data_IF_082180087692
#
_entry.id   IF_082180087692
#
_cell.length_a   1.000
_cell.length_b   1.000
_cell.length_c   1.000
_cell.angle_alpha   90.00
_cell.angle_beta   90.00
_cell.angle_gamma   90.00
#
_symmetry.space_group_name_H-M   'P 1'
#
loop_
_entity.id
_entity.type
_entity.pdbx_description
1 polymer ?
#
# COMPACT_ATOMS: atom_id res chain seq x y z
N UNK A 1 9.50 -12.61 23.43
CA UNK A 1 8.60 -11.53 23.32
C UNK A 1 9.47 -10.56 22.39
N UNK A 2 8.39 -10.14 21.59
CA UNK A 2 9.30 -8.89 20.32
C UNK A 2 8.78 -7.79 21.06
N UNK A 3 9.62 -6.63 20.40
CA UNK A 3 9.94 -5.42 20.99
C UNK A 3 8.05 -5.15 21.12
N UNK A 4 7.41 -4.88 20.45
CA UNK A 4 5.97 -4.26 20.04
C UNK A 4 5.14 -5.35 21.13
N UNK A 5 5.81 -6.22 21.77
CA UNK A 5 4.58 -6.99 22.86
C UNK A 5 5.42 -6.27 24.03
N UNK A 6 6.46 -5.49 24.57
CA UNK A 6 6.63 -5.03 25.20
C UNK A 6 5.85 -4.72 26.08
N UNK A 7 6.03 -4.71 27.50
CA UNK A 7 4.72 -3.67 28.00
C UNK A 7 5.79 -2.42 28.20
N UNK A 8 6.86 -1.64 28.27
CA UNK A 8 7.13 -0.69 27.90
C UNK A 8 6.55 -0.04 26.05
N UNK A 9 6.99 -0.64 25.57
CA UNK A 9 6.14 -0.07 24.25
C UNK A 9 4.60 0.32 24.17
N UNK A 10 4.13 -1.34 24.84
CA UNK A 10 2.42 -0.57 24.92
C UNK A 10 2.40 0.63 26.08
N UNK A 11 2.68 0.62 27.25
CA UNK A 11 2.88 1.93 27.69
C UNK A 11 3.39 3.19 27.20
N UNK A 12 4.08 2.91 26.31
CA UNK A 12 4.64 4.33 25.43
C UNK A 12 3.17 4.63 24.27
N UNK A 13 2.93 4.02 23.51
CA UNK A 13 1.76 4.05 22.65
C UNK A 13 0.67 4.47 23.32
N UNK A 14 0.41 3.84 24.50
CA UNK A 14 -0.64 4.49 25.53
C UNK A 14 -0.74 6.25 25.76
N UNK A 15 0.58 6.50 26.27
CA UNK A 15 1.36 7.68 26.54
C UNK A 15 1.13 8.78 25.51
N UNK A 16 1.53 7.89 24.22
CA UNK A 16 1.68 9.24 22.96
C UNK A 16 -0.17 9.59 22.43
N UNK A 17 -0.87 8.14 22.08
CA UNK A 17 -1.92 8.69 22.35
C UNK A 17 -2.80 9.37 23.16
N UNK A 18 -2.15 9.32 24.76
CA UNK A 18 -3.07 10.51 25.29
C UNK A 18 -2.71 12.32 25.46
N UNK A 19 -1.11 11.98 24.16
CA UNK A 19 -0.61 13.56 24.13
C UNK A 19 -1.03 14.28 22.89
N UNK A 20 -1.49 13.10 22.20
CA UNK A 20 -2.49 13.55 21.14
C UNK A 20 -3.62 14.30 21.42
N UNK A 21 -4.62 13.24 22.12
CA UNK A 21 -5.71 14.04 22.15
C UNK A 21 -5.82 15.96 22.62
N UNK A 22 -4.45 16.01 22.77
CA UNK A 22 -4.50 17.37 23.69
C UNK A 22 -3.73 18.01 22.68
N UNK A 23 -3.63 18.37 21.36
CA UNK A 23 -3.07 18.64 20.61
C UNK A 23 -3.29 18.45 19.00
N UNK A 24 -3.54 17.68 18.91
CA UNK A 24 -4.12 17.40 17.45
C UNK A 24 -5.48 16.78 16.62
N UNK A 25 -5.70 17.24 15.66
CA UNK A 25 -7.28 16.52 15.50
C UNK A 25 -7.20 15.14 15.18
N UNK A 26 -8.08 14.35 15.88
CA UNK A 26 -8.24 13.03 15.63
C UNK A 26 -7.75 11.97 14.30
N UNK A 27 -8.59 12.88 14.01
CA UNK A 27 -8.39 12.33 12.27
C UNK A 27 -6.98 12.12 12.02
N UNK A 28 -5.58 13.16 12.17
CA UNK A 28 -4.32 13.01 12.51
C UNK A 28 -3.58 12.12 13.06
N UNK A 29 -4.11 11.90 14.27
CA UNK A 29 -3.22 10.96 15.15
C UNK A 29 -3.01 9.70 14.63
N UNK A 30 -3.94 8.65 13.69
CA UNK A 30 -3.20 7.50 13.00
C UNK A 30 -1.93 7.54 12.20
N UNK A 31 -1.89 9.13 11.71
CA UNK A 31 -0.63 9.24 10.27
C UNK A 31 0.28 9.63 11.08
N UNK A 32 0.25 10.45 11.96
CA UNK A 32 0.88 10.98 12.74
C UNK A 32 1.97 9.80 14.10
N UNK A 33 1.09 8.75 14.21
CA UNK A 33 1.83 8.14 15.44
C UNK A 33 2.52 6.78 14.49
N UNK A 34 1.66 6.54 13.24
CA UNK A 34 2.16 5.12 12.56
C UNK A 34 3.64 5.85 11.13
N UNK A 35 3.59 6.95 11.31
CA UNK A 35 4.45 7.75 10.73
C UNK A 35 6.02 8.04 11.72
N UNK A 36 5.64 8.14 12.67
CA UNK A 36 6.55 8.52 13.83
C UNK A 36 7.68 6.83 14.12
N UNK A 37 6.66 5.86 14.57
CA UNK A 37 6.89 4.54 14.53
C UNK A 37 7.90 4.06 13.18
N UNK A 38 7.54 3.69 11.96
CA UNK A 38 7.91 3.94 11.00
C UNK A 38 9.38 4.28 10.38
N UNK A 39 9.46 5.90 10.96
CA UNK A 39 10.41 6.35 10.57
C UNK A 39 11.71 6.12 11.70
N UNK A 40 11.43 5.81 13.00
CA UNK A 40 12.05 5.59 13.81
C UNK A 40 12.43 3.90 13.90
N UNK A 41 11.64 3.34 13.27
CA UNK A 41 12.01 1.83 12.59
C UNK A 41 13.22 1.99 11.45
N UNK A 42 12.93 2.80 10.42
CA UNK A 42 14.14 2.74 9.49
C UNK A 42 15.30 3.66 9.98
N UNK A 43 15.48 4.51 11.12
CA UNK A 43 16.64 5.34 11.95
C UNK A 43 17.23 4.03 12.82
N UNK A 44 16.67 3.52 13.32
CA UNK A 44 17.11 2.05 13.84
C UNK A 44 17.99 0.84 12.97
N UNK A 45 17.55 0.46 11.93
CA UNK A 45 17.61 -0.26 10.76
C UNK A 45 18.83 0.44 10.32
N UNK A 46 18.97 1.93 9.51
CA UNK A 46 20.23 2.36 9.31
C UNK A 46 21.44 2.15 10.39
N UNK A 47 21.25 2.66 11.69
CA UNK A 47 21.92 2.19 13.09
C UNK A 47 22.42 1.05 13.09
N UNK A 48 21.99 -0.06 12.47
CA UNK A 48 22.25 -0.86 12.83
C UNK A 48 23.18 -1.42 11.32
N UNK A 49 23.42 -0.34 10.32
CA UNK A 49 24.38 -0.82 9.39
C UNK A 49 23.65 -0.86 7.94
N UNK A 50 22.14 -1.57 8.18
CA UNK A 50 21.25 -1.57 6.87
C UNK A 50 21.25 -0.33 5.86
N UNK A 51 21.90 -0.05 4.92
CA UNK A 51 22.11 1.19 3.80
C UNK A 51 21.45 0.94 2.98
N UNK A 52 20.80 -0.22 2.65
CA UNK A 52 19.48 -0.50 1.40
C UNK A 52 18.62 0.04 1.03
N UNK A 53 18.27 0.30 0.03
CA UNK A 53 16.91 0.74 -0.75
C UNK A 53 16.85 2.29 0.01
N UNK A 54 15.53 2.27 0.58
CA UNK A 54 15.14 3.50 1.56
C UNK A 54 16.08 3.99 2.54
N UNK A 55 16.36 2.59 3.52
CA UNK A 55 17.01 3.03 4.73
C UNK A 55 18.43 3.83 4.39
N UNK A 56 19.19 3.61 3.00
CA UNK A 56 20.09 4.68 2.92
C UNK A 56 20.21 6.12 3.10
N UNK A 57 18.51 6.35 2.94
CA UNK A 57 17.99 7.65 3.11
C UNK A 57 17.16 7.76 4.42
N UNK A 58 17.06 7.25 4.87
CA UNK A 58 16.29 7.21 6.47
C UNK A 58 17.76 8.49 7.37
N UNK A 59 16.64 9.03 8.39
CA UNK A 59 17.31 9.59 9.02
C UNK A 59 18.37 8.98 10.43
N UNK A 60 19.10 10.02 11.05
CA UNK A 60 19.64 9.64 12.23
C UNK A 60 18.88 10.20 13.20
N UNK A 61 18.43 9.04 13.91
CA UNK A 61 17.33 9.50 14.70
C UNK A 61 17.85 10.43 15.85
N UNK A 62 18.84 10.17 16.31
CA UNK A 62 19.72 11.22 17.32
C UNK A 62 19.67 12.77 17.16
N UNK A 63 19.59 12.77 15.53
CA UNK A 63 19.85 14.24 15.04
C UNK A 63 18.46 14.98 15.23
N UNK A 64 17.02 14.11 14.83
CA UNK A 64 15.86 14.19 15.28
C UNK A 64 15.79 15.07 16.86
N UNK A 65 15.90 14.13 17.73
CA UNK A 65 16.26 14.36 18.62
C UNK A 65 16.65 15.28 19.53
N UNK A 66 17.80 15.76 18.83
CA UNK A 66 18.84 17.00 19.23
C UNK A 66 18.34 18.49 18.48
N UNK A 67 17.47 18.02 17.66
CA UNK A 67 17.06 19.25 16.95
C UNK A 67 16.36 20.44 17.89
N UNK A 68 16.89 21.63 17.63
CA UNK A 68 16.03 22.78 18.32
C UNK A 68 14.66 22.85 18.08
N UNK A 69 14.13 22.84 16.69
CA UNK A 69 12.46 22.36 16.11
C UNK A 69 12.79 20.84 15.81
N UNK A 70 12.45 19.76 16.55
CA UNK A 70 11.90 18.64 16.27
C UNK A 70 10.45 18.53 15.06
N UNK A 71 9.64 19.25 15.01
CA UNK A 71 8.58 18.89 14.01
C UNK A 71 9.22 19.19 12.62
N UNK A 72 10.26 20.62 12.58
CA UNK A 72 10.84 20.15 11.43
C UNK A 72 11.59 19.22 10.77
N UNK A 73 12.76 18.77 11.88
CA UNK A 73 13.67 17.79 11.40
C UNK A 73 12.82 16.11 10.98
N UNK A 74 11.49 16.17 11.63
CA UNK A 74 11.01 14.97 11.57
C UNK A 74 10.23 15.38 9.78
N UNK A 75 9.20 16.60 9.14
CA UNK A 75 9.06 16.61 7.91
C UNK A 75 10.42 16.40 7.44
N UNK A 76 11.54 17.13 7.52
CA UNK A 76 12.82 17.35 6.42
C UNK A 76 13.18 15.66 6.16
N UNK A 77 13.45 14.78 7.48
CA UNK A 77 13.24 13.11 7.10
C UNK A 77 12.65 12.44 6.62
N UNK A 78 10.94 12.88 6.31
CA UNK A 78 10.21 12.39 5.42
C UNK A 78 10.19 13.24 3.96
N UNK A 79 10.77 14.16 3.61
CA UNK A 79 10.90 15.16 2.67
C UNK A 79 12.33 14.45 1.89
N UNK A 80 13.54 13.81 2.60
CA UNK A 80 14.59 13.03 1.97
C UNK A 80 14.36 12.06 1.67
N UNK A 81 13.53 10.90 2.38
CA UNK A 81 12.97 9.75 2.40
C UNK A 81 12.36 9.49 0.40
N UNK A 82 11.18 10.54 0.63
CA UNK A 82 10.48 11.21 -0.74
C UNK A 82 11.43 11.55 -1.95
N UNK A 83 12.43 12.04 -1.58
CA UNK A 83 13.40 12.61 -2.79
C UNK A 83 14.51 11.39 -3.23
N UNK A 84 14.14 10.19 -2.44
CA UNK A 84 14.88 9.09 -2.83
C UNK A 84 14.26 8.43 -3.70
N UNK A 85 12.42 8.51 -3.38
CA UNK A 85 11.76 8.04 -4.23
C UNK A 85 12.19 8.20 -5.81
N UNK A 86 12.05 7.02 -6.57
CA UNK A 86 12.36 6.92 -7.99
C UNK A 86 11.64 7.62 -8.98
N UNK A 87 10.04 7.82 -8.96
CA UNK A 87 9.06 8.10 -9.35
C UNK A 87 9.06 10.26 -8.93
N UNK A 88 8.29 10.40 -9.46
CA UNK A 88 7.58 11.80 -8.93
C UNK A 88 6.22 12.09 -8.31
N UNK A 89 6.28 10.49 -7.53
CA UNK A 89 4.33 10.58 -6.82
C UNK A 89 5.16 11.08 -5.24
N UNK A 90 4.29 11.87 -4.21
CA UNK A 90 4.49 11.99 -3.32
C UNK A 90 3.44 10.82 -2.62
N UNK A 91 4.66 10.30 -1.39
CA UNK A 91 4.35 9.56 -0.45
C UNK A 91 3.83 9.60 0.84
N UNK A 92 4.51 11.01 1.79
CA UNK A 92 4.60 10.86 2.24
C UNK A 92 4.29 12.71 2.89
N UNK A 93 3.61 13.52 1.79
CA UNK A 93 3.27 14.93 2.00
C UNK A 93 2.11 15.11 2.89
N UNK A 94 1.48 13.92 3.13
CA UNK A 94 0.20 13.98 4.30
C UNK A 94 0.74 14.25 5.86
N UNK A 95 2.40 13.63 5.98
CA UNK A 95 2.99 13.69 7.11
C UNK A 95 3.72 15.10 7.77
N UNK A 96 2.74 15.97 7.80
CA UNK A 96 3.48 17.24 7.87
C UNK A 96 3.47 17.39 9.66
N UNK A 97 4.73 17.69 10.19
CA UNK A 97 5.31 17.90 11.54
C UNK A 97 5.32 19.42 12.21
N UNK A 98 4.10 20.07 12.71
CA UNK A 98 4.07 21.72 12.64
C UNK A 98 5.17 22.02 13.79
N UNK A 99 6.38 22.35 13.76
CA UNK A 99 7.03 23.50 14.64
C UNK A 99 6.16 24.42 15.66
N UNK A 100 4.91 24.51 15.29
CA UNK A 100 3.93 24.98 16.45
C UNK A 100 3.92 23.98 17.58
N UNK A 101 3.99 23.01 17.40
CA UNK A 101 4.02 21.60 18.09
C UNK A 101 5.03 21.23 18.41
N UNK A 102 6.88 21.86 18.63
CA UNK A 102 7.76 21.37 19.17
C UNK A 102 7.93 20.79 20.77
N UNK A 103 6.69 21.32 21.63
CA UNK A 103 7.03 20.68 22.49
C UNK A 103 6.29 19.69 22.69
N UNK A 104 4.97 18.92 22.04
CA UNK A 104 4.31 18.09 21.85
C UNK A 104 5.58 17.13 21.01
N UNK A 105 6.39 17.13 20.21
CA UNK A 105 7.06 16.54 18.87
C UNK A 105 8.20 16.27 20.34
N UNK A 106 8.76 16.74 21.13
CA UNK A 106 9.77 16.63 21.86
C UNK A 106 9.25 15.34 22.69
N UNK A 107 8.41 15.62 23.46
CA UNK A 107 7.73 15.00 24.60
C UNK A 107 7.53 13.21 23.72
N UNK A 108 7.21 13.17 22.70
CA UNK A 108 6.32 12.01 21.85
C UNK A 108 8.07 11.20 21.41
N UNK A 109 9.05 11.86 20.55
CA UNK A 109 10.31 11.68 20.62
C UNK A 109 11.31 11.36 21.53
N UNK A 110 11.04 11.91 22.85
CA UNK A 110 11.70 11.22 23.93
C UNK A 110 11.26 9.63 24.16
N UNK A 111 9.59 9.76 24.17
CA UNK A 111 9.02 8.08 24.80
C UNK A 111 9.45 7.16 23.17
N UNK A 112 9.80 7.65 21.93
CA UNK A 112 9.45 6.67 21.14
C UNK A 112 11.41 6.26 21.28
N UNK A 113 12.25 6.99 21.47
CA UNK A 113 13.24 7.08 22.01
C UNK A 113 14.05 6.10 22.85
N UNK A 114 12.48 5.85 23.95
CA UNK A 114 13.02 4.37 24.93
C UNK A 114 12.65 3.07 24.09
N UNK A 115 12.00 3.17 22.71
CA UNK A 115 12.49 1.49 22.01
C UNK A 115 12.91 1.28 21.02
N UNK A 116 13.58 0.09 20.61
CA UNK A 116 14.37 -0.23 19.57
C UNK A 116 13.47 -0.84 18.46
N UNK A 117 13.21 -0.64 17.76
CA UNK A 117 12.06 -1.44 16.48
C UNK A 117 13.18 -1.55 15.36
N UNK A 118 14.38 -1.69 15.31
CA UNK A 118 15.00 -2.18 14.23
C UNK A 118 14.82 -4.21 13.61
N UNK A 119 15.08 -4.42 14.95
CA UNK A 119 14.70 -5.75 14.83
C UNK A 119 13.30 -6.31 14.72
N UNK A 120 12.38 -5.36 14.58
CA UNK A 120 10.45 -5.97 14.72
C UNK A 120 10.72 -6.91 12.91
N UNK A 121 10.15 -8.04 13.70
CA UNK A 121 9.69 -8.45 12.38
C UNK A 121 9.01 -7.26 11.23
N UNK A 122 9.29 -7.69 9.95
CA UNK A 122 8.59 -6.34 9.48
C UNK A 122 7.21 -6.73 9.13
N UNK A 123 6.35 -7.98 8.79
CA UNK A 123 5.21 -8.34 8.68
C UNK A 123 4.27 -7.98 9.82
N UNK A 124 4.94 -8.49 10.96
CA UNK A 124 4.13 -7.85 12.66
C UNK A 124 3.94 -6.07 12.62
N UNK A 125 4.99 -5.53 12.03
CA UNK A 125 5.19 -4.68 12.00
C UNK A 125 4.08 -3.90 11.87
N UNK A 126 4.33 -3.86 9.75
CA UNK A 126 3.08 -3.26 9.10
C UNK A 126 2.11 -3.91 9.25
N UNK A 127 1.31 -4.90 9.78
CA UNK A 127 -0.26 -5.43 10.46
C UNK A 127 -0.33 -4.40 11.61
N UNK A 128 0.71 -3.98 12.78
CA UNK A 128 0.27 -3.09 14.09
C UNK A 128 0.27 -1.62 13.04
N UNK A 129 0.88 -1.11 12.67
CA UNK A 129 0.58 0.33 12.05
C UNK A 129 -0.82 0.04 10.89
N UNK A 130 -1.01 -0.47 10.31
CA UNK A 130 -2.10 -0.53 9.83
C UNK A 130 -3.28 -1.07 11.09
N UNK A 131 -3.29 -1.51 12.10
CA UNK A 131 -4.23 -1.69 12.95
C UNK A 131 -4.44 -0.16 13.78
N UNK A 132 -3.04 0.41 13.51
CA UNK A 132 -3.70 1.77 14.21
C UNK A 132 -4.09 2.63 13.02
N UNK A 133 -4.01 2.56 11.63
CA UNK A 133 -4.87 3.24 10.77
C UNK A 133 -6.39 3.06 10.78
N UNK A 134 -6.39 2.10 11.04
CA UNK A 134 -7.92 1.14 11.42
C UNK A 134 -8.43 2.21 12.78
N UNK A 135 -8.04 1.59 13.74
CA UNK A 135 -9.09 2.61 14.59
C UNK A 135 -8.97 4.14 14.73
N UNK A 136 -8.21 4.48 13.87
CA UNK A 136 -8.66 6.46 14.01
C UNK A 136 -9.17 6.87 12.71
N UNK A 137 -9.69 5.96 11.44
CA UNK A 137 -9.91 6.64 10.58
C UNK A 137 -11.53 6.50 9.98
N UNK A 138 -12.14 5.48 11.05
CA UNK A 138 -13.69 5.07 10.37
C UNK A 138 -13.59 4.02 9.48
N UNK A 139 -12.06 3.47 9.12
CA UNK A 139 -11.35 2.87 8.11
C UNK A 139 -12.92 1.80 7.49
N UNK A 140 -13.37 1.68 6.10
CA UNK A 140 -14.56 0.53 6.30
C UNK A 140 -13.94 -0.62 6.00
N UNK A 141 -12.99 -1.47 6.92
CA UNK A 141 -12.93 -2.35 7.37
C UNK A 141 -12.48 -3.41 6.46
N UNK A 142 -12.87 -3.26 4.97
CA UNK A 142 -13.39 -4.53 4.38
C UNK A 142 -12.35 -5.41 3.43
N UNK A 143 -11.27 -4.98 3.55
CA UNK A 143 -9.99 -5.01 1.98
C UNK A 143 -8.72 -4.85 2.58
N UNK A 144 -8.29 -5.30 3.83
CA UNK A 144 -6.67 -5.63 4.28
C UNK A 144 -6.37 -7.26 3.69
N UNK A 145 -5.52 -7.48 2.95
CA UNK A 145 -5.11 -8.98 2.83
C UNK A 145 -4.25 -9.36 3.68
N UNK A 146 -5.00 -10.53 4.61
CA UNK A 146 -4.79 -11.23 5.54
C UNK A 146 -3.19 -11.73 5.04
N UNK A 147 -2.40 -11.40 6.08
CA UNK A 147 -0.92 -12.56 5.46
C UNK A 147 -0.51 -13.66 5.21
N UNK A 148 -1.59 -14.36 6.03
CA UNK A 148 -1.92 -16.17 4.65
C UNK A 148 -2.48 -15.99 3.75
N UNK A 149 -2.93 -15.23 2.92
CA UNK A 149 -3.60 -14.77 1.93
C UNK A 149 -2.39 -14.36 0.95
N UNK A 150 -1.50 -12.96 1.22
CA UNK A 150 -1.11 -12.24 0.69
C UNK A 150 -0.15 -13.76 0.31
N UNK A 151 0.83 -14.08 0.80
CA UNK A 151 1.51 -15.40 0.83
C UNK A 151 1.49 -15.82 -0.08
N UNK A 152 0.26 -17.01 -0.59
CA UNK A 152 -0.63 -17.56 -0.91
C UNK A 152 -0.71 -17.01 -2.56
N UNK A 153 -1.35 -15.66 -2.29
CA UNK A 153 -1.12 -14.50 -3.72
C UNK A 153 0.15 -14.79 -4.43
N UNK A 154 1.49 -14.52 -3.77
CA UNK A 154 2.78 -14.34 -4.06
C UNK A 154 2.97 -15.69 -4.67
N UNK A 155 3.12 -16.66 -3.67
CA UNK A 155 3.36 -18.23 -4.15
C UNK A 155 2.73 -18.97 -5.47
N UNK A 156 1.61 -18.32 -5.74
CA UNK A 156 0.67 -18.07 -6.97
C UNK A 156 1.34 -17.68 -8.51
N UNK A 157 1.41 -15.91 -8.07
CA UNK A 157 2.35 -15.24 -8.99
C UNK A 157 3.25 -15.81 -9.11
N UNK A 158 4.08 -16.35 -8.39
CA UNK A 158 5.69 -16.75 -8.21
C UNK A 158 6.44 -15.63 -9.37
N UNK A 159 6.48 -14.49 -8.93
CA UNK A 159 7.13 -13.59 -9.79
C UNK A 159 8.73 -13.54 -10.02
N UNK A 160 9.25 -13.55 -11.34
CA UNK A 160 10.85 -13.87 -11.89
C UNK A 160 11.62 -12.40 -11.68
N UNK A 161 12.67 -12.97 -12.00
CA UNK A 161 13.44 -11.07 -11.83
C UNK A 161 13.27 -10.03 -12.84
N UNK A 162 13.06 -9.27 -12.86
CA UNK A 162 12.86 -7.77 -13.04
C UNK A 162 11.67 -7.75 -13.56
N UNK A 163 10.50 -8.51 -13.06
CA UNK A 163 9.13 -8.64 -13.51
C UNK A 163 8.57 -7.38 -12.94
N UNK A 164 7.51 -6.62 -13.82
CA UNK A 164 6.91 -5.60 -13.30
C UNK A 164 5.00 -6.18 -12.33
N UNK A 165 4.86 -6.07 -11.13
CA UNK A 165 4.13 -6.24 -10.59
C UNK A 165 2.53 -5.05 -9.78
N UNK A 166 1.75 -5.50 -10.45
CA UNK A 166 0.67 -4.46 -10.33
C UNK A 166 -0.44 -4.99 -9.46
N UNK A 167 -0.87 -3.73 -8.11
CA UNK A 167 -2.27 -4.21 -7.63
C UNK A 167 -2.90 -2.85 -7.59
N UNK A 168 -3.52 -3.02 -8.89
CA UNK A 168 -4.76 -1.71 -9.49
C UNK A 168 -5.77 -1.12 -8.03
N UNK A 169 -6.41 -2.54 -7.14
CA UNK A 169 -6.65 -1.90 -6.31
C UNK A 169 -6.45 -2.24 -4.74
N UNK A 170 -4.87 -1.64 -4.39
CA UNK A 170 -4.20 -1.90 -3.40
C UNK A 170 -4.64 -0.64 -2.33
N UNK A 171 -4.78 -1.85 -1.51
CA UNK A 171 -5.05 -0.95 0.33
C UNK A 171 -4.33 -1.06 0.89
N UNK A 172 -3.27 -1.88 1.19
CA UNK A 172 -2.30 -2.36 2.30
C UNK A 172 -1.15 -2.07 1.60
N UNK A 173 -0.74 -2.88 0.59
CA UNK A 173 0.42 -2.96 0.12
C UNK A 173 1.06 -4.85 0.14
N UNK A 174 -0.13 -5.29 0.97
CA UNK A 174 0.48 -6.52 1.57
C UNK A 174 0.55 -7.78 0.60
N UNK A 175 -0.02 -7.91 -0.40
CA UNK A 175 0.13 -8.74 -1.53
C UNK A 175 1.32 -8.35 -2.62
N UNK A 176 1.55 -7.44 -2.89
CA UNK A 176 2.98 -6.93 -3.80
C UNK A 176 3.92 -7.17 -2.49
N UNK A 177 3.71 -6.43 -1.46
CA UNK A 177 5.69 -6.85 -0.36
C UNK A 177 5.69 -8.55 -0.07
N UNK A 178 4.57 -9.41 -0.22
CA UNK A 178 4.68 -10.42 -0.55
C UNK A 178 5.09 -11.15 -1.42
N UNK A 179 4.75 -10.36 -2.72
CA UNK A 179 5.19 -10.69 -4.05
C UNK A 179 7.44 -10.29 -4.20
N UNK A 180 7.16 -9.00 -3.54
CA UNK A 180 8.75 -8.37 -3.55
C UNK A 180 9.47 -9.69 -2.61
N UNK A 181 8.99 -10.06 -1.37
CA UNK A 181 9.46 -10.91 -0.86
C UNK A 181 10.12 -12.56 -1.56
N UNK A 182 8.57 -13.17 -1.76
CA UNK A 182 8.98 -14.35 -2.51
C UNK A 182 10.05 -14.30 -3.47
N UNK A 183 10.16 -13.18 -4.35
CA UNK A 183 11.50 -13.32 -5.43
C UNK A 183 12.81 -12.67 -4.67
N UNK A 184 12.87 -12.30 -3.32
CA UNK A 184 13.88 -12.11 -3.12
C UNK A 184 14.58 -13.72 -1.95
N UNK A 185 13.32 -14.83 -1.46
CA UNK A 185 13.56 -15.74 -1.18
C UNK A 185 14.35 -16.74 -1.77
N UNK A 186 13.87 -16.73 -3.29
CA UNK A 186 13.51 -17.52 -4.48
C UNK A 186 14.84 -17.29 -5.31
N UNK A 187 15.68 -15.80 -4.71
CA UNK A 187 16.86 -15.26 -5.96
C UNK A 187 16.72 -14.60 -7.13
N UNK A 188 15.46 -14.33 -7.12
CA UNK A 188 14.46 -13.47 -8.25
C UNK A 188 14.61 -11.85 -7.85
N UNK A 189 15.49 -11.21 -7.34
CA UNK A 189 14.97 -9.84 -6.83
C UNK A 189 15.28 -9.02 -7.70
N UNK A 190 14.74 -7.57 -7.93
CA UNK A 190 14.11 -6.45 -8.45
C UNK A 190 13.13 -6.81 -9.19
N UNK A 191 12.08 -6.99 -8.52
CA UNK A 191 10.58 -6.64 -8.71
C UNK A 191 10.14 -5.42 -8.76
N UNK A 192 9.51 -4.66 -9.90
CA UNK A 192 8.83 -3.26 -9.69
C UNK A 192 7.40 -3.42 -9.06
N UNK A 193 7.18 -3.01 -8.05
CA UNK A 193 6.03 -2.55 -7.27
C UNK A 193 5.01 -1.72 -8.22
N UNK A 194 4.19 -1.90 -8.50
CA UNK A 194 2.75 -0.44 -8.68
C UNK A 194 1.40 -0.76 -8.03
N UNK A 195 1.07 0.19 -7.28
CA UNK A 195 -0.02 0.36 -6.43
C UNK A 195 -0.72 1.12 -6.67
N UNK A 196 -2.14 1.09 -7.08
CA UNK A 196 -3.02 1.50 -7.14
C UNK A 196 -3.96 2.34 -6.20
N UNK A 197 -4.05 2.71 -5.36
CA UNK A 197 -4.94 3.37 -3.68
C UNK A 197 -6.17 4.51 -4.19
N UNK A 198 -7.54 3.87 -3.22
CA UNK A 198 -8.73 4.57 -4.09
C UNK A 198 -8.63 6.12 -3.14
N UNK A 199 -7.73 6.15 -2.05
CA UNK A 199 -7.71 7.72 -1.44
C UNK A 199 -6.29 8.00 -1.20
N UNK A 200 -5.58 9.05 -0.28
CA UNK A 200 -4.91 9.95 0.00
C UNK A 200 -4.46 8.93 1.44
N UNK A 201 -5.34 8.99 2.52
CA UNK A 201 -5.50 7.81 3.26
C UNK A 201 -4.72 6.59 3.00
N UNK A 202 -5.47 6.16 2.26
CA UNK A 202 -4.58 4.47 2.11
C UNK A 202 -3.27 4.93 1.19
N UNK A 203 -3.44 5.56 0.17
CA UNK A 203 -1.60 5.87 -0.02
C UNK A 203 -0.76 5.61 0.74
N UNK A 204 -0.99 6.83 1.55
CA UNK A 204 0.21 6.89 3.70
C UNK A 204 0.34 5.51 4.19
N UNK A 205 -0.87 4.70 3.72
CA UNK A 205 -0.92 4.04 4.41
C UNK A 205 0.25 2.31 4.00
N UNK A 206 -0.16 2.77 2.43
CA UNK A 206 0.97 1.82 1.72
C UNK A 206 2.11 2.60 1.14
N UNK A 207 2.30 3.24 1.36
CA UNK A 207 3.95 4.38 1.38
C UNK A 207 4.39 3.44 2.99
N UNK A 208 4.12 3.70 3.51
CA UNK A 208 4.51 3.34 5.21
C UNK A 208 4.65 1.44 5.38
N UNK A 209 3.86 1.02 4.45
CA UNK A 209 4.37 -0.55 4.35
C UNK A 209 5.46 -0.68 3.30
N UNK A 210 5.50 -0.36 2.11
CA UNK A 210 6.95 -0.22 1.33
C UNK A 210 8.18 0.05 1.85
N UNK A 211 7.87 1.16 3.06
CA UNK A 211 8.81 1.94 3.87
C UNK A 211 9.21 0.31 4.49
N UNK A 212 8.21 0.33 5.75
CA UNK A 212 9.21 -0.97 6.54
C UNK A 212 9.57 -2.13 6.19
N UNK A 213 8.67 -2.52 4.84
CA UNK A 213 9.43 -3.90 3.63
C UNK A 213 10.43 -3.55 3.39
N UNK A 214 11.28 -2.00 3.08
CA UNK A 214 12.27 -1.40 2.32
C UNK A 214 11.89 -1.96 0.80
N UNK A 215 11.22 -1.52 0.24
CA UNK A 215 11.13 -2.08 -1.16
C UNK A 215 10.92 -0.37 -1.98
N UNK A 216 12.20 0.05 -2.54
CA UNK A 216 12.56 1.20 -3.17
C UNK A 216 12.10 1.17 -4.37
N UNK A 217 11.82 -0.05 -5.33
CA UNK A 217 11.38 -0.34 -6.50
C UNK A 217 9.90 0.06 -6.55
N UNK A 218 9.46 0.68 -6.40
CA UNK A 218 8.10 0.68 -6.17
C UNK A 218 6.86 2.54 -6.20
N UNK A 219 6.07 2.32 -7.09
CA UNK A 219 5.10 3.32 -7.37
C UNK A 219 3.65 3.70 -7.09
N UNK A 220 3.50 4.47 -6.49
CA UNK A 220 1.67 4.46 -5.79
C UNK A 220 1.20 5.77 -6.61
N UNK A 221 -0.06 5.86 -7.38
CA UNK A 221 -1.38 5.91 -7.80
C UNK A 221 -2.52 6.35 -7.04
N UNK A 222 -2.78 7.28 -6.94
CA UNK A 222 -4.04 7.33 -6.00
C UNK A 222 -5.29 7.97 -6.87
N UNK A 223 -6.54 7.15 -6.48
CA UNK A 223 -7.74 8.17 -7.16
C UNK A 223 -8.38 6.73 -7.62
N UNK A 224 -9.84 6.90 -8.19
CA UNK A 224 -10.58 5.38 -8.32
C UNK A 224 -10.19 4.74 -10.02
N UNK A 225 -10.05 3.33 -9.49
CA UNK A 225 -9.27 2.77 -10.28
C UNK A 225 -10.14 2.31 -12.01
N UNK A 226 -11.04 2.72 -11.86
CA UNK A 226 -12.21 2.48 -13.24
C UNK A 226 -12.20 3.89 -13.66
N UNK A 227 -12.23 5.30 -13.30
CA UNK A 227 -12.27 6.65 -13.65
C UNK A 227 -11.33 7.07 -14.11
N UNK A 228 -10.44 6.86 -13.47
CA UNK A 228 -9.01 7.49 -12.90
C UNK A 228 -7.60 6.59 -12.73
N UNK A 229 -7.57 5.63 -14.40
CA UNK A 229 -6.65 4.84 -14.02
C UNK A 229 -4.86 5.56 -13.63
N UNK A 230 -4.43 4.83 -12.87
CA UNK A 230 -3.17 5.82 -12.39
C UNK A 230 -2.13 5.94 -13.19
N UNK A 231 -1.76 4.42 -14.17
CA UNK A 231 -1.12 3.37 -15.25
C UNK A 231 -1.47 3.59 -16.42
N UNK A 232 -1.53 4.20 -17.26
CA UNK A 232 -1.94 4.73 -17.95
C UNK A 232 -0.86 4.85 -19.46
N UNK A 233 -1.03 4.42 -20.58
CA UNK A 233 0.03 4.55 -21.77
C UNK A 233 -0.92 4.57 -23.05
N UNK A 234 -1.13 5.96 -23.06
CA UNK A 234 -1.84 6.87 -24.14
C UNK A 234 -3.68 6.21 -23.82
N UNK A 235 -3.50 5.26 -24.65
CA UNK A 235 -5.45 4.70 -24.65
C UNK A 235 -5.69 3.48 -24.58
N UNK A 236 -4.69 2.94 -23.90
CA UNK A 236 -4.64 1.59 -22.93
C UNK A 236 -3.98 1.80 -21.67
N UNK A 237 -4.23 0.89 -20.82
CA UNK A 237 -3.84 0.67 -19.43
C UNK A 237 -1.81 0.02 -19.78
N UNK A 238 -1.14 0.97 -18.86
CA UNK A 238 0.36 -0.15 -18.48
C UNK A 238 0.11 -1.61 -18.80
N UNK A 239 0.61 -1.89 -19.71
CA UNK A 239 0.78 -3.34 -18.83
C UNK A 239 1.93 -4.46 -18.25
N UNK A 240 1.64 -5.38 -17.11
CA UNK A 240 2.58 -5.28 -15.59
C UNK A 240 2.46 -7.30 -16.34
N UNK A 241 3.73 -7.40 -16.06
CA UNK A 241 4.19 -9.11 -15.68
C UNK A 241 3.12 -9.75 -15.11
N UNK A 242 2.83 -9.19 -13.75
CA UNK A 242 1.81 -9.66 -13.02
C UNK A 242 0.94 -8.93 -12.42
N UNK A 243 -0.46 -9.00 -11.99
CA UNK A 243 -1.33 -8.40 -11.58
C UNK A 243 -1.75 -9.38 -10.68
N UNK A 244 -1.79 -8.46 -9.28
CA UNK A 244 -1.79 -9.29 -7.81
C UNK A 244 -3.11 -8.56 -6.72
N UNK A 245 -3.93 -9.26 -6.35
CA UNK A 245 -4.72 -8.47 -5.01
C UNK A 245 -6.10 -8.97 -4.48
N UNK A 246 -6.79 -8.07 -4.24
CA UNK A 246 -8.33 -8.38 -3.73
C UNK A 246 -9.47 -7.58 -5.01
N UNK A 247 -9.65 -8.01 -5.37
CA UNK A 247 -10.74 -7.38 -6.37
C UNK A 247 -12.03 -6.96 -5.52
N UNK A 248 -12.38 -5.29 -5.45
CA UNK A 248 -13.56 -5.18 -4.51
C UNK A 248 -14.69 -5.51 -4.86
N UNK A 249 -15.63 -6.17 -3.80
CA UNK A 249 -17.15 -6.34 -3.99
C UNK A 249 -17.86 -4.87 -4.17
N UNK A 250 -18.95 -5.31 -4.90
CA UNK A 250 -20.17 -4.12 -4.32
C UNK A 250 -21.27 -4.05 -5.51
N UNK A 251 -21.78 -3.36 -4.68
CA UNK A 251 -23.01 -2.47 -5.51
C UNK A 251 -23.51 -1.42 -5.75
N UNK A 252 -22.56 -0.90 -7.01
CA UNK A 252 -23.24 0.57 -7.14
C UNK A 252 -22.66 0.71 -8.59
N UNK A 253 -23.41 2.01 -8.87
CA UNK A 253 -22.79 2.89 -10.33
C UNK A 253 -21.08 2.70 -10.28
N UNK A 254 -20.18 1.93 -11.16
CA UNK A 254 -18.94 2.14 -11.52
C UNK A 254 -18.58 3.22 -12.24
N UNK A 255 -19.86 4.47 -12.26
CA UNK A 255 -19.25 5.37 -13.72
C UNK A 255 -19.16 4.23 -14.98
N UNK A 256 -20.61 3.92 -15.15
CA UNK A 256 -20.66 3.30 -16.12
C UNK A 256 -21.36 4.20 -17.52
N UNK A 257 -21.78 5.49 -17.37
CA UNK A 257 -22.30 6.34 -18.44
C UNK A 257 -20.69 7.35 -18.91
N UNK A 258 -19.50 7.70 -17.70
CA UNK A 258 -18.56 8.00 -18.37
C UNK A 258 -17.66 7.38 -19.27
N UNK A 259 -17.94 5.90 -18.86
CA UNK A 259 -16.90 5.07 -19.23
C UNK A 259 -17.54 3.99 -20.69
N UNK A 260 -18.72 4.51 -21.45
CA UNK A 260 -18.86 4.54 -22.52
C UNK A 260 -18.48 4.97 -23.82
N UNK A 261 -17.65 5.09 -24.63
CA UNK A 261 -17.05 4.07 -25.10
C UNK A 261 -16.07 4.27 -23.81
N UNK A 262 -15.52 3.19 -23.46
CA UNK A 262 -14.24 3.15 -22.68
C UNK A 262 -13.10 3.69 -23.30
N UNK A 263 -12.60 5.07 -22.38
CA UNK A 263 -11.29 5.41 -22.95
C UNK A 263 -10.60 4.57 -22.75
N UNK A 264 -10.39 3.70 -22.23
CA UNK A 264 -8.72 2.88 -21.90
C UNK A 264 -8.96 1.70 -22.62
N UNK A 265 -10.43 1.06 -23.47
CA UNK A 265 -10.49 -0.08 -24.06
C UNK A 265 -9.84 -1.46 -23.09
N UNK A 266 -10.86 -1.14 -21.79
CA UNK A 266 -10.81 -2.67 -21.05
C UNK A 266 -11.92 -3.54 -21.51
N UNK A 267 -12.79 -3.50 -21.99
CA UNK A 267 -13.99 -4.10 -22.17
C UNK A 267 -14.24 -4.94 -23.02
N UNK A 268 -12.79 -5.90 -23.21
CA UNK A 268 -12.45 -6.80 -24.73
C UNK A 268 -13.68 -8.15 -24.58
N UNK A 269 -13.82 -8.15 -23.66
CA UNK A 269 -15.16 -9.85 -23.20
C UNK A 269 -16.26 -9.40 -23.13
N UNK A 270 -16.47 -8.04 -23.16
CA UNK A 270 -17.88 -7.54 -23.15
C UNK A 270 -17.93 -6.44 -22.09
N UNK A 271 -19.26 -5.52 -22.33
CA UNK A 271 -19.48 -3.89 -21.26
C UNK A 271 -20.16 -4.67 -19.87
N UNK A 272 -19.94 -4.77 -18.75
CA UNK A 272 -20.57 -5.00 -17.66
C UNK A 272 -21.59 -4.55 -17.42
N UNK A 273 -22.81 -5.11 -17.02
CA UNK A 273 -24.25 -4.13 -16.23
C UNK A 273 -23.61 -3.18 -15.31
N UNK A 274 -24.78 -1.99 -15.57
CA UNK A 274 -24.57 -0.40 -14.89
C UNK A 274 -24.87 -1.00 -13.33
N UNK A 275 -25.38 -2.41 -13.25
CA UNK A 275 -25.80 -2.41 -11.56
C UNK A 275 -24.56 -3.53 -11.14
N UNK A 276 -23.45 -4.05 -11.76
CA UNK A 276 -22.52 -5.07 -11.10
C UNK A 276 -20.84 -4.31 -11.51
N UNK A 277 -19.94 -4.14 -10.64
CA UNK A 277 -18.95 -3.39 -11.15
C UNK A 277 -17.31 -4.94 -11.11
N UNK A 278 -17.91 -6.08 -10.83
CA UNK A 278 -17.03 -7.04 -10.36
C UNK A 278 -16.48 -7.04 -11.90
N UNK A 279 -16.86 -7.34 -12.94
CA UNK A 279 -16.41 -8.12 -14.19
C UNK A 279 -15.91 -6.31 -14.82
N UNK A 280 -16.33 -5.29 -14.35
CA UNK A 280 -15.20 -3.84 -14.52
C UNK A 280 -14.10 -3.72 -14.28
N UNK A 281 -14.11 -3.89 -12.89
CA UNK A 281 -12.80 -4.72 -11.89
C UNK A 281 -11.91 -5.69 -12.75
N UNK A 282 -12.41 -6.82 -12.96
CA UNK A 282 -11.91 -8.11 -13.52
C UNK A 282 -11.20 -7.45 -14.88
N UNK A 283 -12.28 -7.18 -15.38
CA UNK A 283 -11.63 -6.52 -17.11
C UNK A 283 -10.53 -5.22 -17.06
N UNK A 284 -10.39 -4.53 -16.05
CA UNK A 284 -9.35 -3.36 -15.84
C UNK A 284 -8.59 -4.27 -15.51
N UNK A 285 -8.17 -5.40 -14.50
CA UNK A 285 -7.07 -6.55 -14.05
C UNK A 285 -6.94 -6.97 -14.84
N UNK A 286 -7.51 -7.94 -16.18
CA UNK A 286 -7.01 -8.28 -17.30
C UNK A 286 -6.52 -7.32 -18.54
N UNK A 287 -7.15 -6.12 -18.82
CA UNK A 287 -6.39 -5.11 -19.19
C UNK A 287 -5.62 -4.63 -18.71
N UNK A 288 -4.45 -4.81 -17.77
CA UNK A 288 -3.56 -4.78 -16.92
C UNK A 288 -2.16 -5.31 -17.11
N UNK A 289 -2.85 -6.55 -17.99
CA UNK A 289 -1.92 -7.92 -17.97
C UNK A 289 -0.85 -7.50 -19.54
N UNK A 290 0.21 -7.97 -19.68
CA UNK A 290 1.37 -7.93 -20.37
C UNK A 290 1.04 -9.35 -21.23
N UNK A 291 1.26 -9.58 -22.24
CA UNK A 291 1.62 -10.62 -23.18
C UNK A 291 2.52 -12.03 -22.07
N UNK A 292 2.07 -12.84 -21.33
CA UNK A 292 2.13 -14.01 -21.24
C UNK A 292 2.46 -13.52 -19.82
N UNK A 293 1.77 -12.33 -19.13
CA UNK A 293 1.60 -11.70 -17.29
C UNK A 293 0.54 -12.99 -16.97
N UNK A 294 0.98 -12.89 -15.38
CA UNK A 294 -0.07 -13.59 -14.55
C UNK A 294 -0.91 -12.68 -13.85
N UNK A 295 -2.26 -13.21 -13.80
CA UNK A 295 -3.19 -12.46 -12.38
C UNK A 295 -3.18 -13.35 -12.10
N UNK A 296 -3.11 -12.98 -10.17
CA UNK A 296 -3.42 -13.44 -9.50
C UNK A 296 -4.92 -13.09 -8.52
N UNK A 297 -5.72 -13.06 -8.02
CA UNK A 297 -6.34 -12.25 -7.62
C UNK A 297 -7.75 -12.94 -7.13
N UNK A 298 -8.14 -12.39 -5.41
CA UNK A 298 -9.01 -13.04 -4.75
C UNK A 298 -10.71 -12.11 -6.03
N UNK A 299 -11.62 -13.19 -6.03
CA UNK A 299 -12.85 -12.44 -6.64
C UNK A 299 -14.27 -12.61 -6.00
N UNK A 300 -14.85 -11.82 -6.04
CA UNK A 300 -16.32 -11.78 -5.72
C UNK A 300 -16.73 -13.14 -6.30
N UNK A 301 -17.39 -13.70 -4.94
CA UNK A 301 -17.95 -14.96 -5.32
C UNK A 301 -19.01 -14.82 -6.72
N UNK A 302 -19.77 -13.68 -6.82
CA UNK A 302 -20.90 -13.35 -7.84
C UNK A 302 -20.45 -13.59 -9.30
N UNK A 303 -18.58 -13.30 -9.69
CA UNK A 303 -17.93 -13.36 -10.94
C UNK A 303 -18.43 -14.99 -11.69
N UNK A 304 -18.54 -16.28 -10.33
CA UNK A 304 -18.01 -17.15 -11.04
C UNK A 304 -19.78 -18.12 -11.22
N UNK A 305 -20.67 -17.51 -10.80
CA UNK A 305 -21.93 -18.02 -10.82
C UNK A 305 -23.13 -16.74 -11.85
N UNK A 306 -23.07 -16.16 -11.25
CA UNK A 306 -24.14 -14.77 -11.72
C UNK A 306 -24.62 -15.47 -13.06
N UNK A 307 -25.99 -15.13 -13.35
CA UNK A 307 -26.62 -15.91 -14.69
C UNK A 307 -27.34 -14.54 -15.24
N UNK A 308 -26.93 -13.21 -15.07
CA UNK A 308 -27.27 -12.40 -15.40
C UNK A 308 -26.56 -12.16 -17.14
N UNK A 309 -27.32 -12.09 -18.18
CA UNK A 309 -27.00 -12.40 -19.69
C UNK A 309 -25.62 -11.98 -19.94
N UNK A 310 -25.41 -10.31 -20.05
CA UNK A 310 -23.90 -9.76 -19.80
C UNK A 310 -22.90 -10.41 -19.23
N UNK A 311 -22.90 -11.06 -17.85
CA UNK A 311 -22.11 -11.37 -16.71
C UNK A 311 -21.56 -12.91 -17.48
N UNK A 312 -22.66 -13.70 -17.85
CA UNK A 312 -22.85 -14.85 -18.25
C UNK A 312 -21.97 -14.86 -19.65
N UNK A 313 -22.06 -13.74 -20.79
CA UNK A 313 -21.47 -13.60 -21.82
C UNK A 313 -20.00 -13.12 -21.86
N UNK A 314 -19.08 -12.75 -20.53
CA UNK A 314 -18.58 -11.86 -20.47
C UNK A 314 -17.67 -13.37 -19.79
N UNK A 315 -18.39 -13.85 -18.92
CA UNK A 315 -17.34 -14.93 -18.35
C UNK A 315 -17.07 -16.03 -19.48
N UNK A 316 -18.28 -16.42 -20.25
CA UNK A 316 -17.60 -17.49 -21.82
C UNK A 316 -16.78 -17.04 -22.16
N UNK A 317 -16.98 -15.55 -22.65
CA UNK A 317 -15.68 -15.35 -23.70
C UNK A 317 -14.38 -15.36 -22.58
N UNK A 318 -14.31 -15.02 -21.42
CA UNK A 318 -13.21 -15.14 -20.70
C UNK A 318 -12.48 -16.48 -20.63
N UNK A 319 -13.25 -17.68 -21.00
CA UNK A 319 -13.02 -18.97 -20.55
C UNK A 319 -12.72 -19.75 -21.82
N UNK A 320 -13.49 -19.14 -22.98
CA UNK A 320 -13.02 -19.72 -24.43
C UNK A 320 -12.21 -18.93 -24.70
N UNK A 321 -11.60 -18.02 -24.12
CA UNK A 321 -10.71 -17.43 -24.92
C UNK A 321 -9.27 -17.88 -23.98
N UNK A 322 -9.52 -19.17 -22.92
CA UNK A 322 -8.24 -19.85 -22.11
C UNK A 322 -7.66 -18.68 -21.33
N UNK A 323 -8.33 -18.11 -20.26
CA UNK A 323 -7.74 -16.76 -19.54
C UNK A 323 -8.16 -17.60 -18.41
N UNK A 324 -8.43 -19.02 -17.99
CA UNK A 324 -8.62 -19.36 -16.53
C UNK A 324 -7.62 -20.36 -16.18
N UNK A 325 -6.91 -20.43 -15.20
CA UNK A 325 -5.80 -21.51 -14.53
C UNK A 325 -6.75 -22.27 -13.70
#
# INVERSE_FOLDING_TARGET
MTALDSRPFREGIFHIAALFQGHLDARDHPKALTGLLALKRAADQKAAGDLTGFLSHAPVWDEIRAAESPGEALTAAYARLEEAHPGTERWFDDLTFSQKKDDLWSEVIAIISGFSLGDADPEAFSGMLLQFYREGAGWPGSFETPPPLALLLAGLLAPEKGVSIVDPFCQDGAALVAGARYAREHGTPGVTLYAQTPTEYTRLAVALTFLVHNCPDAHIATGDTLLAPGFVEGRRLAAFDGVVGIIPAGAADWGSEALQPDPYLRFIYGVPPRTSRDYAYLSHALASLDDGGRLVAVVPAGVLFRSARTERAIRTAIVNDDRVE
#
